data_IF_657039470793
#
_entry.id   IF_657039470793
#
_cell.length_a   1.000
_cell.length_b   1.000
_cell.length_c   1.000
_cell.angle_alpha   90.00
_cell.angle_beta   90.00
_cell.angle_gamma   90.00
#
_symmetry.space_group_name_H-M   'P 1'
#
loop_
_entity.id
_entity.type
_entity.pdbx_description
1 polymer ?
#
# COMPACT_ATOMS: atom_id res chain seq x y z
N UNK A 1 24.21 -9.62 7.47
CA UNK A 1 23.49 -8.61 6.42
C UNK A 1 22.83 -7.09 6.96
N UNK A 2 23.76 -5.86 6.14
CA UNK A 2 23.40 -4.36 6.76
C UNK A 2 21.98 -4.34 7.06
N UNK A 3 21.46 -4.43 8.56
CA UNK A 3 20.01 -4.17 9.09
C UNK A 3 19.84 -2.66 8.66
N UNK A 4 20.35 -1.73 7.96
CA UNK A 4 20.22 -0.17 8.12
C UNK A 4 19.39 0.00 7.39
N UNK A 5 18.94 -0.46 6.26
CA UNK A 5 18.03 0.96 5.21
C UNK A 5 16.61 0.23 5.53
N UNK A 6 15.33 0.57 5.59
CA UNK A 6 14.23 1.12 5.70
C UNK A 6 13.54 -0.45 4.50
N UNK A 7 12.90 -1.49 4.91
CA UNK A 7 12.46 -2.26 3.75
C UNK A 7 11.67 -1.35 2.30
N UNK A 8 11.14 -0.38 2.62
CA UNK A 8 10.43 0.38 1.26
C UNK A 8 11.61 0.85 0.60
N UNK A 9 12.45 1.45 0.84
CA UNK A 9 13.78 2.02 0.48
C UNK A 9 14.70 0.88 0.00
N UNK A 10 14.50 -0.42 -0.25
CA UNK A 10 15.29 -1.28 -0.87
C UNK A 10 14.71 -1.53 -2.30
N UNK A 11 15.94 -1.23 -3.48
CA UNK A 11 15.97 -1.33 -4.71
C UNK A 11 15.74 -2.95 -5.28
N UNK A 12 14.78 -2.82 -5.94
CA UNK A 12 14.34 -3.93 -6.54
C UNK A 12 14.68 -3.64 -8.18
N UNK A 13 15.29 -4.15 -9.16
CA UNK A 13 15.40 -3.68 -10.42
C UNK A 13 16.54 -2.60 -10.35
N UNK A 14 17.39 -2.06 -9.86
CA UNK A 14 18.00 -0.35 -9.50
C UNK A 14 16.71 1.01 -8.93
N UNK A 15 15.35 0.47 -8.84
CA UNK A 15 13.82 1.21 -8.45
C UNK A 15 13.63 0.76 -6.55
N UNK A 16 13.28 1.68 -5.93
CA UNK A 16 12.97 1.92 -4.47
C UNK A 16 11.71 0.99 -4.47
N UNK A 17 11.47 0.07 -3.89
CA UNK A 17 10.06 -0.40 -4.01
C UNK A 17 8.56 0.98 -3.81
N UNK A 18 8.94 1.56 -3.23
CA UNK A 18 8.37 2.67 -2.58
C UNK A 18 8.23 3.81 -3.50
N UNK A 19 9.02 3.95 -4.56
CA UNK A 19 9.00 4.28 -5.99
C UNK A 19 7.79 4.19 -7.10
N UNK A 20 7.72 2.60 -6.81
CA UNK A 20 7.03 2.00 -7.66
C UNK A 20 5.37 2.28 -7.23
N UNK A 21 4.75 2.62 -5.92
CA UNK A 21 4.16 2.83 -5.70
C UNK A 21 3.74 4.52 -5.73
N UNK A 22 4.57 5.13 -5.99
CA UNK A 22 4.68 6.67 -6.10
C UNK A 22 4.21 7.42 -7.23
N UNK A 23 4.77 6.30 -8.52
CA UNK A 23 4.70 6.50 -9.76
C UNK A 23 3.07 5.90 -10.03
N UNK A 24 2.59 4.35 -10.07
CA UNK A 24 1.33 4.10 -10.07
C UNK A 24 0.11 5.03 -9.19
N UNK A 25 0.55 5.45 -8.57
CA UNK A 25 -0.13 6.83 -8.10
C UNK A 25 -0.49 8.23 -8.78
N UNK A 26 0.65 8.61 -9.37
CA UNK A 26 0.86 9.61 -10.34
C UNK A 26 0.05 9.10 -11.19
N UNK A 27 0.33 7.99 -12.23
CA UNK A 27 -0.58 7.28 -13.05
C UNK A 27 -1.54 7.47 -13.24
N UNK A 28 -2.48 7.27 -11.84
CA UNK A 28 -4.03 7.52 -11.59
C UNK A 28 -4.29 8.69 -10.65
N UNK A 29 -3.59 9.80 -11.41
CA UNK A 29 -3.98 11.16 -11.08
C UNK A 29 -3.84 11.21 -9.33
N UNK A 30 -3.84 10.60 -8.81
CA UNK A 30 -3.39 10.44 -7.27
C UNK A 30 -2.15 11.10 -6.76
N UNK A 31 -1.85 12.67 -6.81
CA UNK A 31 -1.01 13.21 -6.18
C UNK A 31 -0.62 13.66 -4.78
N UNK A 32 -2.03 13.62 -3.82
CA UNK A 32 -1.96 13.37 -2.41
C UNK A 32 -1.71 12.10 -1.73
N UNK A 33 -0.35 12.32 -1.45
CA UNK A 33 0.72 10.81 -0.50
C UNK A 33 0.53 10.89 0.28
N UNK A 34 0.78 10.13 1.36
CA UNK A 34 1.18 10.24 2.89
C UNK A 34 1.99 9.28 3.29
N UNK A 35 3.11 9.36 3.31
CA UNK A 35 4.45 7.90 3.62
C UNK A 35 4.08 8.34 5.52
N UNK A 36 3.94 7.16 5.82
CA UNK A 36 3.88 7.35 7.54
C UNK A 36 5.16 6.36 7.90
N UNK A 37 6.08 6.98 8.43
CA UNK A 37 7.41 6.71 8.66
C UNK A 37 7.87 6.52 10.46
N UNK A 38 8.27 5.62 10.56
CA UNK A 38 9.00 5.72 12.00
C UNK A 38 10.07 5.36 12.32
N UNK A 39 10.25 4.01 12.69
CA UNK A 39 12.14 4.02 12.42
C UNK A 39 12.85 4.07 11.28
N UNK A 40 13.69 5.11 11.46
CA UNK A 40 14.62 5.65 10.84
C UNK A 40 14.35 6.67 9.85
N UNK A 41 13.15 7.69 10.18
CA UNK A 41 12.30 8.48 9.50
C UNK A 41 13.91 9.56 8.58
N UNK A 42 14.41 9.70 9.38
CA UNK A 42 15.81 10.62 8.01
C UNK A 42 16.23 9.94 6.84
N UNK A 43 15.95 8.54 7.25
CA UNK A 43 16.57 8.02 5.19
C UNK A 43 15.30 8.08 4.41
N UNK A 44 13.92 9.00 4.91
CA UNK A 44 13.05 9.00 3.51
C UNK A 44 12.85 10.71 4.09
N UNK A 45 13.98 11.51 4.72
CA UNK A 45 13.30 12.98 4.44
C UNK A 45 14.07 13.41 3.21
N UNK A 46 15.06 12.43 2.07
CA UNK A 46 15.18 12.31 0.98
C UNK A 46 13.58 12.39 -0.11
N UNK A 47 12.45 12.09 0.43
CA UNK A 47 11.48 11.63 -0.32
C UNK A 47 10.36 13.26 -0.23
N UNK A 48 10.70 14.21 0.56
CA UNK A 48 10.05 15.33 0.12
C UNK A 48 10.88 15.96 -0.14
N UNK A 49 11.96 15.99 -0.63
CA UNK A 49 12.70 17.02 -1.75
C UNK A 49 12.93 15.92 -2.88
N UNK A 50 12.72 15.13 -3.48
CA UNK A 50 12.01 14.41 -4.73
C UNK A 50 11.09 14.51 -5.30
N UNK A 51 10.10 14.39 -4.41
CA UNK A 51 8.73 14.69 -4.27
C UNK A 51 7.64 15.72 -4.07
N UNK A 52 7.08 16.50 -4.67
CA UNK A 52 6.48 17.52 -3.89
C UNK A 52 5.35 17.39 -3.40
N UNK A 53 4.36 16.08 -3.89
CA UNK A 53 3.00 15.86 -3.80
C UNK A 53 3.36 14.72 -2.65
N UNK A 54 4.81 14.65 -1.76
CA UNK A 54 4.67 13.40 -0.92
C UNK A 54 4.99 14.58 0.30
N UNK A 55 4.19 13.72 1.51
CA UNK A 55 4.28 14.30 2.88
C UNK A 55 4.48 13.17 3.67
N UNK A 56 5.83 12.62 4.59
CA UNK A 56 5.74 12.34 5.75
C UNK A 56 5.19 12.72 6.73
N UNK A 57 4.62 11.58 7.14
CA UNK A 57 3.75 11.18 8.91
C UNK A 57 4.76 10.75 9.70
N UNK A 58 4.90 11.10 10.76
CA UNK A 58 5.79 10.67 11.82
C UNK A 58 4.84 9.91 12.55
N UNK A 59 5.10 8.49 12.89
CA UNK A 59 4.36 7.78 13.61
C UNK A 59 5.40 7.65 15.10
N UNK A 60 4.87 8.32 16.52
CA UNK A 60 6.07 7.96 17.26
C UNK A 60 6.22 7.00 18.07
N UNK A 61 4.83 5.85 17.48
CA UNK A 61 4.64 4.67 17.98
C UNK A 61 5.03 3.51 17.23
N UNK A 62 6.06 3.69 16.36
CA UNK A 62 6.77 3.08 16.11
C UNK A 62 6.68 1.32 16.51
N UNK A 63 7.78 1.97 18.05
CA UNK A 63 8.55 0.81 18.67
C UNK A 63 7.27 -0.28 19.29
N UNK A 64 6.30 0.51 19.09
CA UNK A 64 4.73 -0.37 20.30
C UNK A 64 4.16 -0.64 19.52
N UNK A 65 3.78 -0.67 18.64
CA UNK A 65 2.41 -1.23 17.65
C UNK A 65 2.83 -1.49 16.39
N UNK A 66 2.16 -2.30 16.47
CA UNK A 66 1.83 -2.84 14.72
C UNK A 66 1.54 -1.60 13.82
N UNK A 67 0.93 -2.58 12.06
CA UNK A 67 0.10 -1.17 11.17
C UNK A 67 -0.74 -0.22 11.56
N UNK A 68 -1.92 -1.12 12.62
CA UNK A 68 -2.64 -0.04 13.55
C UNK A 68 -2.45 1.71 13.64
N UNK A 69 -0.98 1.42 14.42
CA UNK A 69 -0.42 2.88 15.03
C UNK A 69 -0.24 3.78 13.95
N UNK A 70 0.16 2.83 12.68
CA UNK A 70 0.67 3.92 11.25
C UNK A 70 -0.52 4.49 11.15
N UNK A 71 -1.79 3.89 10.84
CA UNK A 71 -3.10 4.38 10.39
C UNK A 71 -4.14 5.24 11.80
N UNK A 72 -3.60 4.97 12.37
CA UNK A 72 -4.25 5.93 13.99
C UNK A 72 -3.51 7.25 14.12
N UNK A 73 -2.07 7.10 13.46
CA UNK A 73 -1.34 8.47 13.42
C UNK A 73 -1.83 9.54 11.70
N UNK A 74 -1.76 8.86 10.67
CA UNK A 74 -2.61 9.12 9.80
C UNK A 74 -4.20 9.10 10.03
N UNK A 75 -4.93 8.85 10.68
CA UNK A 75 -6.29 8.78 11.13
C UNK A 75 -7.37 9.88 10.41
N UNK A 76 -6.61 11.81 10.59
CA UNK A 76 -7.08 12.66 10.16
C UNK A 76 -6.96 12.51 8.29
N UNK A 77 -6.24 11.76 8.06
CA UNK A 77 -6.52 11.56 6.48
C UNK A 77 -7.15 10.79 5.81
N UNK A 78 -7.87 9.66 6.46
CA UNK A 78 -8.79 8.25 6.25
C UNK A 78 -9.54 8.35 5.33
N UNK A 79 -10.61 9.73 5.21
CA UNK A 79 -11.62 10.26 4.64
C UNK A 79 -11.28 9.82 2.83
N UNK A 80 -11.72 9.06 2.22
CA UNK A 80 -11.35 8.75 0.70
C UNK A 80 -10.05 8.10 0.29
N UNK A 81 -9.55 7.77 1.49
CA UNK A 81 -8.14 7.16 1.41
C UNK A 81 -7.98 5.95 0.87
N UNK A 82 -6.58 5.44 0.26
CA UNK A 82 -6.18 4.55 -0.34
C UNK A 82 -4.51 4.28 0.67
N UNK A 83 -4.87 2.75 1.21
CA UNK A 83 -3.98 2.79 2.22
C UNK A 83 -2.92 1.27 1.44
N UNK A 84 -1.78 1.73 1.80
CA UNK A 84 -0.82 0.64 0.89
C UNK A 84 0.56 0.44 2.02
N UNK A 85 0.68 -0.51 2.04
CA UNK A 85 1.70 -1.27 2.78
C UNK A 85 2.98 -0.88 1.79
N UNK A 86 3.96 -0.07 2.94
CA UNK A 86 5.71 0.55 1.91
C UNK A 86 6.21 -0.63 1.34
N UNK A 87 6.25 -1.54 1.82
CA UNK A 87 7.04 -3.02 1.58
C UNK A 87 6.45 -3.84 0.41
N UNK A 88 5.66 -3.06 -0.56
CA UNK A 88 4.97 -3.60 -1.64
C UNK A 88 5.65 -3.13 -3.09
N UNK A 89 5.60 -3.91 -4.06
CA UNK A 89 6.32 -3.55 -5.39
C UNK A 89 4.74 -3.57 -6.27
N UNK A 90 4.63 -2.26 -6.27
CA UNK A 90 3.14 -2.38 -7.96
C UNK A 90 3.69 -2.82 -9.41
N UNK A 91 3.62 -3.77 -9.86
CA UNK A 91 3.72 -4.44 -11.08
C UNK A 91 2.52 -3.47 -12.05
N UNK A 92 1.08 -3.98 -11.94
CA UNK A 92 0.22 -3.31 -12.22
C UNK A 92 -0.55 -2.17 -11.47
N UNK A 93 -0.30 -0.71 -11.91
CA UNK A 93 -1.04 0.34 -11.75
C UNK A 93 -2.75 0.47 -11.74
N UNK A 94 -3.74 -0.80 -12.51
CA UNK A 94 -5.11 -0.85 -12.68
C UNK A 94 -5.56 -1.24 -11.29
N UNK A 95 -4.32 -1.55 -10.93
CA UNK A 95 -4.45 -1.55 -8.99
C UNK A 95 -5.06 -0.54 -8.17
N UNK A 96 -3.89 0.62 -8.61
CA UNK A 96 -4.53 1.91 -8.28
C UNK A 96 -5.54 2.81 -8.42
N UNK A 97 -6.39 2.66 -8.98
CA UNK A 97 -7.71 3.27 -9.59
C UNK A 97 -8.46 3.83 -8.62
N UNK A 98 -8.75 5.30 -8.89
CA UNK A 98 -9.35 5.99 -7.64
C UNK A 98 -10.66 5.65 -7.68
N UNK A 99 -11.47 5.16 -8.72
CA UNK A 99 -12.51 4.78 -8.35
C UNK A 99 -13.37 3.71 -8.13
N UNK A 100 -13.97 3.88 -6.75
CA UNK A 100 -14.41 2.52 -6.28
C UNK A 100 -16.07 3.28 -5.24
N UNK A 101 -16.62 1.78 -5.27
CA UNK A 101 -18.36 2.01 -5.38
C UNK A 101 -17.90 1.99 -3.43
N UNK A 102 -17.46 0.80 -3.06
CA UNK A 102 -17.25 0.55 -1.69
C UNK A 102 -15.88 0.56 -1.12
N UNK A 103 -15.62 0.23 0.21
CA UNK A 103 -14.75 0.33 0.91
C UNK A 103 -14.47 -1.48 1.18
N UNK A 104 -12.91 -1.40 0.64
CA UNK A 104 -12.84 -2.99 0.68
C UNK A 104 -10.57 -3.28 0.29
N UNK A 105 -11.00 -4.33 0.48
CA UNK A 105 -9.59 -4.95 -0.17
C UNK A 105 -9.42 -4.74 -1.89
N UNK A 106 -8.60 -4.64 -2.41
CA UNK A 106 -8.64 -4.36 -4.00
C UNK A 106 -7.68 -6.14 -4.13
N UNK A 107 -8.47 -6.64 -4.73
CA UNK A 107 -8.31 -7.75 -5.64
C UNK A 107 -8.16 -7.93 -6.56
N UNK A 108 -7.27 -8.45 -7.77
CA UNK A 108 -7.18 -8.40 -9.09
C UNK A 108 -7.51 -10.13 -9.21
N UNK A 109 -8.34 -10.12 -10.60
CA UNK A 109 -7.76 -11.66 -11.20
C UNK A 109 -6.69 -11.76 -11.94
N UNK A 110 -5.89 -13.03 -11.47
CA UNK A 110 -4.88 -12.96 -12.63
C UNK A 110 -5.31 -14.52 -12.99
N UNK A 111 -4.94 -14.62 -14.09
CA UNK A 111 -5.10 -15.99 -14.42
C UNK A 111 -3.31 -16.37 -15.00
N UNK A 112 -2.77 -15.53 -14.84
CA UNK A 112 -0.95 -15.88 -14.76
C UNK A 112 -0.97 -16.67 -13.32
N UNK A 113 0.82 -17.22 -13.26
CA UNK A 113 1.18 -17.45 -12.27
C UNK A 113 1.71 -16.38 -11.43
N UNK A 114 1.29 -16.61 -9.95
CA UNK A 114 1.80 -15.41 -9.03
C UNK A 114 2.50 -16.21 -7.76
N UNK A 115 3.55 -15.43 -6.95
CA UNK A 115 3.85 -16.10 -5.61
C UNK A 115 2.70 -15.33 -4.89
N UNK A 116 2.15 -14.43 -4.85
CA UNK A 116 1.33 -13.53 -4.08
C UNK A 116 -0.50 -14.70 -3.60
N UNK A 117 -0.85 -13.96 -2.93
CA UNK A 117 -1.87 -14.49 -1.73
C UNK A 117 -3.17 -14.54 -3.02
N UNK A 118 -3.62 -15.41 -3.44
CA UNK A 118 -4.93 -15.80 -4.44
C UNK A 118 -6.43 -16.04 -3.74
N UNK A 119 -7.35 -15.44 -3.20
CA UNK A 119 -8.36 -15.04 -2.77
C UNK A 119 -8.87 -16.08 -3.61
N UNK A 120 -10.01 -17.07 -3.56
CA UNK A 120 -10.99 -17.37 -4.85
C UNK A 120 -12.36 -16.47 -4.04
N UNK A 121 -13.19 -15.99 -4.87
CA UNK A 121 -14.37 -15.52 -4.73
C UNK A 121 -15.38 -16.22 -4.94
N UNK A 122 -16.57 -16.84 -4.59
CA UNK A 122 -18.46 -17.28 -5.16
C UNK A 122 -19.25 -15.84 -4.55
N UNK A 123 -19.95 -15.85 -5.78
CA UNK A 123 -20.89 -14.68 -5.08
C UNK A 123 -20.62 -13.84 -4.03
N UNK A 124 -19.20 -12.99 -4.66
CA UNK A 124 -18.91 -11.92 -3.74
C UNK A 124 -18.42 -12.28 -2.07
N UNK A 125 -18.32 -13.28 -1.65
CA UNK A 125 -17.58 -13.59 -0.87
C UNK A 125 -16.25 -14.59 -0.56
N UNK A 126 -15.23 -14.71 -0.18
CA UNK A 126 -14.23 -15.08 0.23
C UNK A 126 -14.32 -16.71 0.15
N UNK A 127 -14.05 -17.97 -0.35
CA UNK A 127 -14.30 -18.86 -0.26
C UNK A 127 -13.14 -19.26 0.75
N UNK A 128 -11.68 -19.45 0.03
CA UNK A 128 -10.61 -19.85 0.02
C UNK A 128 -9.52 -18.95 -0.17
N UNK A 129 -8.49 -18.77 0.88
CA UNK A 129 -7.08 -18.14 0.45
C UNK A 129 -5.79 -18.64 -0.05
N UNK A 130 -5.15 -19.16 -1.15
CA UNK A 130 -3.65 -19.63 -0.84
C UNK A 130 -2.72 -18.71 -0.52
N UNK A 131 -2.40 -19.05 0.12
CA UNK A 131 -0.95 -18.11 0.76
C UNK A 131 0.55 -18.41 0.12
N UNK A 132 0.34 -19.31 -1.17
CA UNK A 132 2.23 -19.88 -1.52
C UNK A 132 2.12 -20.13 -3.47
N UNK A 133 1.07 -18.57 -3.28
CA UNK A 133 0.48 -18.68 -4.98
C UNK A 133 -0.37 -19.32 -5.59
N UNK A 134 -0.38 -19.04 -6.65
CA UNK A 134 -1.44 -20.09 -7.87
C UNK A 134 -1.81 -19.08 -9.21
N UNK A 135 -2.62 -20.12 -9.65
CA UNK A 135 -3.33 -19.32 -10.97
C UNK A 135 -4.60 -19.14 -10.68
N UNK A 136 -5.34 -18.56 -11.64
CA UNK A 136 -6.55 -18.12 -11.77
C UNK A 136 -7.42 -17.87 -10.57
N UNK A 137 -7.18 -16.52 -9.86
CA UNK A 137 -7.62 -16.35 -8.73
C UNK A 137 -7.44 -14.92 -8.26
N UNK A 138 -7.87 -14.43 -7.70
CA UNK A 138 -7.92 -12.99 -7.32
C UNK A 138 -6.85 -12.30 -6.13
N UNK A 139 -5.80 -12.11 -6.93
CA UNK A 139 -4.33 -11.52 -6.24
C UNK A 139 -4.76 -10.14 -5.13
N UNK A 140 -4.41 -10.65 -4.02
CA UNK A 140 -4.81 -10.09 -2.90
C UNK A 140 -3.47 -8.68 -2.92
N UNK A 141 -3.77 -7.62 -2.89
CA UNK A 141 -2.86 -6.22 -2.82
C UNK A 141 -3.51 -6.18 -1.08
N UNK A 142 -2.38 -6.20 -0.41
CA UNK A 142 -2.29 -5.43 0.88
C UNK A 142 -2.74 -3.50 0.59
N UNK A 143 -4.08 -3.43 -0.36
CA UNK A 143 -4.41 -2.08 -0.57
C UNK A 143 -5.79 -1.85 0.04
N UNK A 144 -6.33 -1.54 0.77
CA UNK A 144 -7.61 -1.00 1.39
C UNK A 144 -7.89 0.47 0.72
N UNK A 145 -9.22 0.69 1.06
CA UNK A 145 -9.50 1.43 0.13
C UNK A 145 -11.06 2.16 1.22
N UNK A 146 -10.91 3.13 2.04
CA UNK A 146 -11.50 3.65 2.75
C UNK A 146 -12.76 4.53 2.66
N UNK A 147 -14.14 4.31 2.68
CA UNK A 147 -15.15 5.22 2.20
C UNK A 147 -15.26 6.74 3.08
N UNK A 148 -15.56 7.35 2.78
CA UNK A 148 -16.12 8.76 3.85
C UNK A 148 -16.58 8.64 5.15
N UNK A 149 -17.16 7.50 4.98
CA UNK A 149 -18.51 7.21 5.68
C UNK A 149 -17.34 6.17 7.17
N UNK A 150 -16.35 5.17 6.03
CA UNK A 150 -15.86 4.22 7.33
C UNK A 150 -14.64 4.96 7.77
N UNK A 151 -14.15 6.46 7.09
CA UNK A 151 -12.97 7.00 7.57
C UNK A 151 -13.22 7.76 8.02
N UNK A 152 -14.89 8.10 8.71
CA UNK A 152 -14.91 9.01 9.98
C UNK A 152 -15.32 8.29 11.56
N UNK A 153 -14.23 7.29 11.58
CA UNK A 153 -14.58 6.42 12.66
C UNK A 153 -13.47 6.83 14.09
#
# INVERSE_FOLDING_TARGET
>A
MTFDTPKPLIRVNGVRMIDTVIQALHENGIYEIYVVVGYKKEQFACMESEYEDVTLVENPYWDSCNNIASLYAAREHLENAMILDGDQIIYRKEILLPEFTRSGYNAVWTEEETDEWLMQVENGIVRSCSRTGGKGGWQLFSVSRWSREDGKS
#
